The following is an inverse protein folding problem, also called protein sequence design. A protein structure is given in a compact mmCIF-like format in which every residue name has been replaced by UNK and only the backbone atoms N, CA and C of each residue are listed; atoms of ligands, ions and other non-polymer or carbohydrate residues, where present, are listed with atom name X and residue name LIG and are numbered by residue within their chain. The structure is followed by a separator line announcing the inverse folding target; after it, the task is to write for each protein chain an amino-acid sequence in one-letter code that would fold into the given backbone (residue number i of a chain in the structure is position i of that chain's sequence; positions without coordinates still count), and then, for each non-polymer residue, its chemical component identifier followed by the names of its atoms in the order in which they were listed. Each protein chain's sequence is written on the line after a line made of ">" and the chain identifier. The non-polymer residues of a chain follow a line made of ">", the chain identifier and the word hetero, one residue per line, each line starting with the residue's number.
data_IF_125557730306
#
_entry.id   IF_125557730306
#
_cell.length_a   1.000
_cell.length_b   1.000
_cell.length_c   1.000
_cell.angle_alpha   90.00
_cell.angle_beta   90.00
_cell.angle_gamma   90.00
#
_symmetry.space_group_name_H-M   'P 1'
#
loop_
_entity.id
_entity.type
_entity.pdbx_description
1 polymer ?
#
# COMPACT_ATOMS: atom_id res chain seq x y z
N UNK A 1 -1.68 9.48 -11.55
CA UNK A 1 -2.69 9.66 -10.45
C UNK A 1 -2.12 8.93 -9.26
N UNK A 2 -0.85 9.78 -8.71
CA UNK A 2 -0.23 9.65 -7.81
C UNK A 2 -1.19 9.85 -6.69
N UNK A 3 -1.51 9.15 -6.27
CA UNK A 3 -2.69 9.64 -5.05
C UNK A 3 -2.65 8.68 -3.54
N UNK A 4 -1.58 9.29 -2.74
CA UNK A 4 -1.66 9.08 -1.35
C UNK A 4 -2.83 9.21 -0.57
N UNK A 5 -3.81 9.96 -1.48
CA UNK A 5 -5.19 10.44 -0.72
C UNK A 5 -5.77 9.13 -0.50
N UNK A 6 -5.91 7.75 -2.15
CA UNK A 6 -6.81 6.84 -2.18
C UNK A 6 -6.14 5.99 -1.03
N UNK A 7 -4.70 6.00 -0.61
CA UNK A 7 -4.22 5.20 -0.11
C UNK A 7 -4.60 5.20 1.78
N UNK A 8 -4.94 6.60 2.28
CA UNK A 8 -5.35 7.34 3.16
C UNK A 8 -6.34 6.48 3.41
N UNK A 9 -7.84 6.79 2.24
CA UNK A 9 -8.84 6.43 2.55
C UNK A 9 -9.01 5.27 2.26
N UNK A 10 -8.79 4.15 1.72
CA UNK A 10 -8.56 2.58 1.72
C UNK A 10 -7.92 2.40 3.26
N UNK A 11 -7.01 2.81 4.16
CA UNK A 11 -6.79 2.01 5.43
C UNK A 11 -7.68 2.99 6.13
N UNK A 12 -8.42 4.31 6.21
CA UNK A 12 -9.27 4.61 6.81
C UNK A 12 -10.62 3.77 7.02
N UNK A 13 -11.35 3.05 5.42
CA UNK A 13 -12.07 1.92 5.15
C UNK A 13 -11.92 0.88 6.20
N UNK A 14 -10.54 0.65 6.44
CA UNK A 14 -10.07 -1.01 7.26
C UNK A 14 -10.01 -0.76 8.44
N UNK A 15 -9.98 0.56 9.05
CA UNK A 15 -10.12 0.89 10.32
C UNK A 15 -11.53 1.32 11.09
N UNK A 16 -12.42 1.50 9.91
CA UNK A 16 -13.95 1.60 10.25
C UNK A 16 -14.16 0.07 10.40
N UNK A 17 -13.92 -0.73 9.23
CA UNK A 17 -14.44 -2.56 8.75
C UNK A 17 -14.52 -2.99 10.22
N UNK A 18 -12.65 -2.76 10.57
CA UNK A 18 -12.51 -3.61 11.92
C UNK A 18 -13.48 -2.86 13.31
N UNK A 19 -13.86 -1.94 13.36
CA UNK A 19 -14.55 -1.32 14.42
C UNK A 19 -16.07 -2.34 13.39
N UNK A 20 -16.52 -2.22 12.92
CA UNK A 20 -17.80 -3.32 12.80
C UNK A 20 -17.78 -4.38 12.77
N UNK A 21 -16.58 -5.49 13.30
CA UNK A 21 -16.22 -6.79 13.52
C UNK A 21 -16.17 -7.13 12.04
N UNK A 22 -16.05 -6.50 10.57
CA UNK A 22 -15.39 -7.33 9.39
C UNK A 22 -13.60 -6.91 9.78
N UNK A 23 -13.33 -8.30 10.18
CA UNK A 23 -11.71 -8.42 10.27
C UNK A 23 -11.50 -8.70 8.85
N UNK A 24 -11.87 -9.47 8.66
CA UNK A 24 -11.36 -10.25 7.35
C UNK A 24 -11.29 -9.79 5.88
N UNK A 25 -12.21 -8.26 6.19
CA UNK A 25 -12.51 -7.61 4.45
C UNK A 25 -11.50 -6.47 5.41
N UNK A 26 -11.24 -6.20 6.39
CA UNK A 26 -10.37 -4.82 6.52
C UNK A 26 -9.19 -5.62 6.37
N UNK A 27 -8.54 -6.57 6.65
CA UNK A 27 -7.29 -7.18 6.14
C UNK A 27 -7.20 -7.71 4.74
N UNK A 28 -8.25 -7.93 4.24
CA UNK A 28 -7.93 -7.84 2.52
C UNK A 28 -7.87 -6.74 1.60
N UNK A 29 -8.40 -5.45 2.83
CA UNK A 29 -8.28 -4.73 2.19
C UNK A 29 -7.38 -3.69 1.78
N UNK A 30 -6.44 -4.01 3.56
CA UNK A 30 -5.00 -3.52 3.38
C UNK A 30 -3.84 -4.20 2.89
N UNK A 31 -4.10 -5.92 2.64
CA UNK A 31 -2.89 -6.15 1.44
C UNK A 31 -3.45 -5.66 -0.08
N UNK A 32 -4.56 -5.41 -0.28
CA UNK A 32 -4.70 -4.58 -1.66
C UNK A 32 -3.97 -3.27 -1.47
N UNK A 33 -4.34 -2.30 -0.64
CA UNK A 33 -3.69 -1.40 -0.47
C UNK A 33 -2.25 -1.52 -0.52
N UNK A 34 -1.25 -2.53 -0.16
CA UNK A 34 0.13 -3.00 0.09
C UNK A 34 0.36 -3.26 -1.48
N UNK A 35 -0.03 -4.02 -1.89
CA UNK A 35 0.19 -4.84 -3.53
C UNK A 35 0.36 -3.48 -4.51
N UNK A 36 -0.72 -2.57 -4.28
CA UNK A 36 -1.00 -0.99 -5.03
C UNK A 36 0.13 -0.29 -4.47
N UNK A 37 0.72 -0.02 -3.47
CA UNK A 37 1.56 0.67 -3.56
C UNK A 37 2.81 0.06 -3.54
N UNK A 38 3.56 -1.10 -3.15
CA UNK A 38 4.24 -1.69 -4.64
C UNK A 38 4.43 -0.92 -5.67
N UNK A 39 3.13 -1.75 -6.62
CA UNK A 39 3.18 -0.90 -7.76
C UNK A 39 3.54 0.34 -8.15
N UNK A 40 2.98 1.31 -7.29
CA UNK A 40 2.89 2.64 -7.39
C UNK A 40 4.15 2.98 -7.34
N UNK A 41 4.97 2.40 -5.88
CA UNK A 41 6.23 2.23 -5.92
C UNK A 41 7.52 1.72 -7.17
N UNK A 42 7.37 0.96 -7.98
CA UNK A 42 7.85 0.23 -8.77
C UNK A 42 7.87 1.16 -9.83
N UNK A 43 6.67 1.08 -9.96
CA UNK A 43 6.31 2.33 -11.30
C UNK A 43 6.68 3.52 -11.61
N UNK A 44 6.91 4.16 -9.82
CA UNK A 44 6.95 5.77 -9.86
C UNK A 44 8.90 5.65 -9.58
N UNK A 45 8.93 4.52 -9.03
CA UNK A 45 10.84 4.25 -8.73
C UNK A 45 11.49 3.19 -9.24
N UNK A 46 11.86 3.42 -10.78
CA UNK A 46 12.49 2.68 -11.47
C UNK A 46 14.03 2.82 -10.93
N UNK A 47 14.33 3.87 -10.55
CA UNK A 47 15.52 5.24 -10.20
C UNK A 47 15.71 4.17 -9.00
N UNK A 48 14.96 3.87 -7.59
CA UNK A 48 15.63 3.33 -6.44
C UNK A 48 15.52 1.52 -6.45
N UNK A 49 15.26 1.26 -7.32
CA UNK A 49 15.49 -0.13 -7.72
C UNK A 49 17.53 -0.84 -7.95
N UNK A 50 18.17 0.58 -8.33
CA UNK A 50 19.32 0.55 -7.83
C UNK A 50 19.99 1.03 -7.14
N UNK A 51 19.27 2.16 -5.87
CA UNK A 51 19.50 2.45 -4.66
C UNK A 51 19.24 0.84 -3.59
N UNK A 52 18.62 0.51 -3.93
CA UNK A 52 18.23 -0.87 -3.17
C UNK A 52 19.41 -1.80 -3.42
N UNK A 53 20.18 -2.22 -4.58
CA UNK A 53 20.79 -2.82 -4.97
C UNK A 53 22.44 -2.37 -4.41
N UNK A 54 22.69 -1.53 -4.14
CA UNK A 54 23.64 -0.73 -3.55
C UNK A 54 23.85 -1.21 -2.10
N UNK A 55 23.20 -1.86 -1.27
CA UNK A 55 23.05 -2.04 -0.05
C UNK A 55 22.84 -3.36 0.23
N UNK A 56 23.07 -4.58 -0.70
CA UNK A 56 23.06 -5.68 -0.57
C UNK A 56 25.03 -5.88 -1.14
N UNK A 57 25.55 -5.54 -1.43
CA UNK A 57 27.17 -5.53 -1.93
C UNK A 57 28.18 -5.04 -0.49
#
# INVERSE_FOLDING_TARGET
>A
ADHPDTLTSMANLAFTWKAQGRSAEATALMRQCSQQRERVLKASHPDLESSLTVLEQ
#
